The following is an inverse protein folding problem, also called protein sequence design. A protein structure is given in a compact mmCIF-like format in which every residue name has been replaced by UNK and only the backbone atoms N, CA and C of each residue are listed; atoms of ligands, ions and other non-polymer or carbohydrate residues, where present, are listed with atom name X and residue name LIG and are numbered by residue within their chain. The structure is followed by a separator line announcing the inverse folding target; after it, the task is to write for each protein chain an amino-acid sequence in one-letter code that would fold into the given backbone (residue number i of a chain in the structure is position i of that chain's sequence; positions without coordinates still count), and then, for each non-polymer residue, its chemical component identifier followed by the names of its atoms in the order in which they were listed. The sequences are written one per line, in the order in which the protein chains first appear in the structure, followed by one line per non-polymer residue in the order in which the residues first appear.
data_IF_038212324718
#
_entry.id   IF_038212324718
#
_cell.length_a   1.000
_cell.length_b   1.000
_cell.length_c   1.000
_cell.angle_alpha   90.00
_cell.angle_beta   90.00
_cell.angle_gamma   90.00
#
_symmetry.space_group_name_H-M   'P 1'
#
loop_
_entity.id
_entity.type
_entity.pdbx_description
1 polymer ?
#
# COMPACT_ATOMS: atom_id res chain seq x y z
N UNK A 1 -34.15 -18.04 -38.78
CA UNK A 1 -34.57 -18.45 -37.65
C UNK A 1 -33.45 -18.09 -36.46
N UNK A 2 -33.58 -16.96 -35.98
CA UNK A 2 -32.50 -17.02 -34.44
C UNK A 2 -33.59 -16.82 -32.82
N UNK A 3 -33.74 -18.10 -32.03
CA UNK A 3 -34.88 -17.71 -30.88
C UNK A 3 -35.01 -16.82 -30.67
N UNK A 4 -36.59 -15.74 -29.96
CA UNK A 4 -36.78 -15.55 -29.70
C UNK A 4 -36.31 -14.73 -28.26
N UNK A 5 -35.39 -13.83 -28.38
CA UNK A 5 -35.20 -13.11 -26.74
C UNK A 5 -36.88 -13.19 -25.81
N UNK A 6 -36.05 -13.80 -24.86
CA UNK A 6 -37.60 -13.25 -23.63
C UNK A 6 -37.72 -12.55 -23.34
N UNK A 7 -39.09 -12.37 -23.22
CA UNK A 7 -39.68 -10.79 -22.51
C UNK A 7 -39.42 -11.18 -20.89
N UNK A 8 -37.80 -9.39 -21.09
CA UNK A 8 -37.82 -9.33 -19.33
C UNK A 8 -36.16 -9.02 -19.83
N UNK A 9 -35.38 -9.21 -20.97
CA UNK A 9 -34.57 -8.00 -21.18
C UNK A 9 -34.17 -6.65 -21.39
N UNK A 10 -34.24 -5.85 -20.14
CA UNK A 10 -34.15 -4.44 -20.70
C UNK A 10 -32.34 -3.97 -20.69
N UNK A 11 -32.33 -3.83 -21.92
CA UNK A 11 -31.18 -3.12 -22.39
C UNK A 11 -31.40 -1.59 -22.27
N UNK A 12 -29.97 -1.37 -21.21
CA UNK A 12 -29.96 -0.25 -20.46
C UNK A 12 -28.87 0.53 -21.45
N UNK A 13 -28.74 1.91 -21.58
CA UNK A 13 -27.85 2.62 -22.15
C UNK A 13 -26.49 2.26 -22.74
N UNK A 14 -26.22 1.21 -22.84
CA UNK A 14 -24.25 0.81 -23.07
C UNK A 14 -24.50 0.62 -24.83
N UNK A 15 -24.11 1.52 -25.52
CA UNK A 15 -23.49 1.62 -26.93
C UNK A 15 -23.00 2.59 -27.16
N UNK A 16 -21.35 2.67 -27.75
CA UNK A 16 -21.04 3.78 -28.49
C UNK A 16 -20.37 2.56 -29.41
N UNK A 17 -20.65 3.19 -30.82
CA UNK A 17 -20.38 4.16 -31.94
C UNK A 17 -21.09 3.96 -33.24
N UNK A 18 -21.64 4.94 -34.03
CA UNK A 18 -22.22 5.29 -34.90
C UNK A 18 -21.43 4.79 -36.45
N UNK A 19 -20.31 4.43 -36.01
CA UNK A 19 -19.05 3.98 -37.18
C UNK A 19 -18.99 2.58 -37.11
N UNK A 20 -19.46 2.09 -36.97
CA UNK A 20 -19.46 0.41 -36.96
C UNK A 20 -18.09 -0.19 -36.75
N UNK A 21 -17.31 0.26 -36.08
CA UNK A 21 -16.03 -0.01 -35.00
C UNK A 21 -16.59 -0.94 -33.83
N UNK A 22 -15.83 -2.18 -33.86
CA UNK A 22 -16.79 -3.52 -33.08
C UNK A 22 -16.55 -3.30 -31.30
N UNK A 23 -18.08 -3.23 -31.13
CA UNK A 23 -18.34 -3.39 -29.49
C UNK A 23 -17.83 -4.77 -28.99
N UNK A 24 -16.93 -4.55 -28.44
CA UNK A 24 -16.42 -6.06 -27.43
C UNK A 24 -16.75 -5.70 -26.19
N UNK A 25 -17.59 -4.70 -25.65
CA UNK A 25 -18.02 -4.34 -24.37
C UNK A 25 -19.38 -4.29 -24.40
N UNK A 26 -20.98 -5.13 -24.56
CA UNK A 26 -21.79 -5.69 -24.20
C UNK A 26 -21.55 -6.05 -22.80
N UNK A 27 -21.63 -5.28 -21.60
CA UNK A 27 -21.66 -6.14 -20.52
C UNK A 27 -23.15 -6.29 -19.82
N UNK A 28 -23.59 -7.59 -20.31
CA UNK A 28 -24.74 -8.01 -19.63
C UNK A 28 -24.40 -7.71 -18.08
N UNK A 29 -25.13 -7.00 -17.31
CA UNK A 29 -25.25 -6.90 -15.88
C UNK A 29 -25.83 -7.63 -15.30
N UNK A 30 -25.66 -8.79 -14.47
CA UNK A 30 -26.40 -9.97 -13.63
C UNK A 30 -27.60 -9.22 -12.69
N UNK A 31 -27.54 -7.87 -12.41
CA UNK A 31 -28.69 -6.83 -11.30
C UNK A 31 -29.05 -5.65 -12.29
N UNK A 32 -30.10 -5.74 -11.70
CA UNK A 32 -31.08 -4.18 -12.30
C UNK A 32 -29.91 -3.22 -12.39
N UNK A 33 -29.68 -2.45 -13.63
CA UNK A 33 -29.36 -0.91 -13.73
C UNK A 33 -29.53 0.08 -12.16
N UNK A 34 -28.79 0.89 -11.93
CA UNK A 34 -29.40 1.73 -10.95
C UNK A 34 -29.77 2.91 -11.79
N UNK A 35 -31.12 3.23 -11.34
CA UNK A 35 -31.58 4.69 -11.96
C UNK A 35 -30.88 5.83 -11.74
N UNK A 36 -29.87 5.81 -11.01
CA UNK A 36 -28.66 6.92 -10.88
C UNK A 36 -27.61 7.19 -11.76
N UNK A 37 -27.49 6.01 -12.20
CA UNK A 37 -26.45 5.53 -12.96
C UNK A 37 -24.77 5.85 -12.66
N UNK A 38 -24.45 6.42 -13.12
CA UNK A 38 -22.80 7.45 -13.03
C UNK A 38 -22.94 8.45 -11.62
N UNK A 39 -24.12 9.01 -11.85
CA UNK A 39 -24.65 9.93 -10.45
C UNK A 39 -24.99 9.21 -9.62
N UNK A 40 -24.82 8.03 -9.10
CA UNK A 40 -25.44 7.31 -8.02
C UNK A 40 -24.23 7.65 -6.43
N UNK A 41 -25.07 8.14 -5.71
CA UNK A 41 -24.51 9.07 -4.33
C UNK A 41 -24.42 7.57 -3.46
N UNK A 42 -25.13 6.44 -3.83
CA UNK A 42 -25.15 5.50 -3.16
C UNK A 42 -24.11 4.29 -3.16
N UNK A 43 -23.29 4.39 -4.31
CA UNK A 43 -22.48 4.06 -4.69
C UNK A 43 -21.34 2.96 -3.55
N UNK A 44 -21.45 3.68 -2.52
CA UNK A 44 -20.28 3.04 -1.46
C UNK A 44 -21.52 2.02 -0.59
N UNK A 45 -22.90 2.31 -0.52
CA UNK A 45 -23.62 1.83 0.36
C UNK A 45 -23.38 0.25 -0.16
N UNK A 46 -23.12 -1.10 0.61
CA UNK A 46 -22.90 -2.25 0.45
C UNK A 46 -23.61 -2.83 -0.11
N UNK A 47 -25.14 -2.41 0.65
CA UNK A 47 -26.59 -3.31 0.45
C UNK A 47 -26.92 -2.68 -1.08
N UNK A 48 -27.16 -1.91 -1.46
CA UNK A 48 -27.48 -0.74 -2.75
C UNK A 48 -26.44 -1.58 -4.10
N UNK A 49 -25.45 -1.79 -4.22
CA UNK A 49 -24.19 -1.99 -4.65
C UNK A 49 -24.65 -3.40 -4.80
N UNK A 50 -25.35 -4.41 -3.89
CA UNK A 50 -25.03 -6.22 -4.06
C UNK A 50 -27.01 -6.04 -4.82
N UNK A 51 -27.39 -5.29 -4.95
CA UNK A 51 -28.84 -5.30 -5.16
C UNK A 51 -28.70 -4.33 -7.10
N UNK A 52 -27.69 -3.08 -7.44
CA UNK A 52 -28.27 -2.48 -8.61
C UNK A 52 -26.72 -2.99 -8.99
N UNK A 53 -26.64 -2.72 -10.52
CA UNK A 53 -25.72 -2.64 -11.49
C UNK A 53 -25.33 -1.00 -11.72
N UNK A 54 -24.04 -0.99 -11.78
CA UNK A 54 -23.43 0.76 -12.00
C UNK A 54 -22.83 0.62 -13.46
N UNK A 55 -22.53 1.44 -13.92
CA UNK A 55 -21.83 2.03 -15.26
C UNK A 55 -20.55 2.06 -15.00
N UNK A 56 -19.76 1.74 -15.33
CA UNK A 56 -18.03 1.41 -15.63
C UNK A 56 -17.60 2.89 -15.30
N UNK A 57 -16.76 2.77 -15.18
CA UNK A 57 -15.09 4.47 -15.52
C UNK A 57 -15.18 4.73 -16.46
N UNK A 58 -14.67 6.17 -16.65
CA UNK A 58 -14.63 6.67 -17.43
C UNK A 58 -13.34 6.33 -17.61
N UNK A 59 -12.60 5.43 -18.46
CA UNK A 59 -11.15 5.15 -18.73
C UNK A 59 -10.53 6.32 -19.31
N UNK A 60 -10.86 7.31 -19.85
CA UNK A 60 -9.82 8.51 -20.55
C UNK A 60 -9.72 9.34 -19.17
N UNK A 61 -10.68 9.51 -18.42
CA UNK A 61 -10.52 9.94 -16.87
C UNK A 61 -9.60 9.32 -15.88
N UNK A 62 -10.00 8.10 -16.22
CA UNK A 62 -8.89 7.46 -14.85
C UNK A 62 -7.76 7.53 -14.93
N UNK A 63 -7.18 7.13 -16.69
CA UNK A 63 -6.06 7.44 -16.98
C UNK A 63 -5.12 8.55 -16.98
N UNK A 64 -5.95 9.77 -17.48
CA UNK A 64 -5.72 11.31 -17.82
C UNK A 64 -5.88 12.10 -16.61
N UNK A 65 -6.86 12.04 -15.88
CA UNK A 65 -7.90 12.80 -15.29
C UNK A 65 -8.58 14.18 -15.82
N UNK A 66 -8.52 14.14 -16.98
CA UNK A 66 -9.45 14.92 -18.00
C UNK A 66 -10.10 13.72 -18.37
N UNK A 67 -11.22 14.30 -19.22
CA UNK A 67 -12.46 13.47 -20.38
C UNK A 67 -12.77 14.90 -21.61
N UNK A 68 -12.62 14.61 -22.68
CA UNK A 68 -13.22 15.31 -23.70
C UNK A 68 -14.98 15.92 -24.00
N UNK A 69 -15.45 14.62 -22.88
CA UNK A 69 -16.73 14.31 -22.88
C UNK A 69 -17.31 15.01 -22.17
N UNK A 70 -16.84 15.39 -20.92
CA UNK A 70 -17.49 15.90 -19.52
C UNK A 70 -18.93 17.23 -19.93
N UNK A 71 -19.29 17.55 -21.15
CA UNK A 71 -19.97 18.17 -21.37
C UNK A 71 -21.53 17.29 -22.09
N UNK A 72 -21.08 16.01 -22.65
CA UNK A 72 -21.98 14.86 -22.92
C UNK A 72 -23.33 14.44 -22.05
N UNK A 73 -24.11 14.67 -22.04
CA UNK A 73 -24.86 14.68 -21.26
C UNK A 73 -25.11 13.06 -20.56
N UNK A 74 -24.97 11.88 -22.28
CA UNK A 74 -25.11 10.35 -21.95
C UNK A 74 -24.28 10.07 -21.67
N UNK A 75 -22.77 10.34 -21.76
CA UNK A 75 -21.59 10.52 -21.27
C UNK A 75 -21.42 10.49 -20.17
N UNK A 76 -22.01 11.08 -19.57
CA UNK A 76 -21.51 11.83 -17.99
C UNK A 76 -22.90 10.72 -16.97
N UNK A 77 -23.67 10.37 -17.74
CA UNK A 77 -24.60 9.19 -17.34
C UNK A 77 -23.96 7.51 -17.08
N UNK A 78 -23.33 7.54 -18.58
CA UNK A 78 -23.07 6.30 -19.02
C UNK A 78 -21.62 5.94 -18.62
N UNK A 79 -20.66 6.82 -17.80
CA UNK A 79 -18.91 6.98 -16.86
C UNK A 79 -18.64 7.58 -16.16
N UNK A 80 -18.28 6.78 -15.28
CA UNK A 80 -18.06 7.36 -13.52
C UNK A 80 -17.21 8.54 -13.86
N UNK A 81 -17.21 9.10 -13.40
CA UNK A 81 -16.00 10.69 -13.44
C UNK A 81 -15.33 10.81 -12.30
N UNK A 82 -14.40 9.59 -10.81
CA UNK A 82 -14.15 10.63 -9.41
C UNK A 82 -12.88 10.45 -10.14
N UNK A 83 -12.00 11.34 -9.32
CA UNK A 83 -10.68 11.73 -9.37
C UNK A 83 -10.44 10.58 -8.68
N UNK A 84 -9.13 10.25 -8.63
CA UNK A 84 -8.05 9.33 -7.55
C UNK A 84 -7.72 10.35 -6.59
N UNK A 85 -8.12 9.97 -5.66
CA UNK A 85 -7.87 10.62 -4.16
C UNK A 85 -6.41 10.60 -3.78
N UNK A 86 -5.85 12.01 -3.79
CA UNK A 86 -4.66 12.68 -3.47
C UNK A 86 -3.83 11.54 -2.51
N UNK A 87 -5.17 11.07 -1.53
CA UNK A 87 -4.23 10.47 -0.57
C UNK A 87 -4.19 8.86 -0.43
N UNK A 88 -5.00 8.63 -1.85
CA UNK A 88 -4.99 7.14 -1.97
C UNK A 88 -5.34 6.40 -1.11
N UNK A 89 -5.02 5.40 -0.56
CA UNK A 89 -5.27 4.18 0.61
C UNK A 89 -4.94 4.95 2.11
N UNK A 90 -4.44 6.01 2.10
CA UNK A 90 -3.73 6.49 3.28
C UNK A 90 -4.85 7.89 3.63
N UNK A 91 -6.22 8.12 2.78
CA UNK A 91 -6.98 8.72 2.76
C UNK A 91 -7.57 9.14 4.29
N UNK A 92 -7.36 10.40 4.52
CA UNK A 92 -8.14 10.74 6.37
C UNK A 92 -9.72 11.00 6.21
N UNK A 93 -10.13 11.64 5.07
CA UNK A 93 -11.50 11.87 4.49
C UNK A 93 -12.17 10.62 4.02
N UNK A 94 -11.93 9.60 4.32
CA UNK A 94 -12.64 8.37 3.89
C UNK A 94 -14.15 8.31 4.54
N UNK A 95 -14.54 8.54 5.74
CA UNK A 95 -15.57 8.65 6.20
C UNK A 95 -16.63 10.00 5.78
N UNK A 96 -16.14 10.73 5.20
CA UNK A 96 -16.73 12.14 4.81
C UNK A 96 -17.31 12.23 3.63
N UNK A 97 -18.75 11.92 3.86
CA UNK A 97 -19.84 11.43 2.60
C UNK A 97 -19.47 12.80 1.09
N UNK A 98 -19.04 13.39 0.97
CA UNK A 98 -18.89 14.03 0.11
C UNK A 98 -17.59 13.91 -0.42
N UNK A 99 -16.53 13.69 0.08
CA UNK A 99 -15.00 13.31 -0.26
C UNK A 99 -15.43 12.27 -0.98
N UNK A 100 -15.89 11.14 -0.47
CA UNK A 100 -15.93 10.09 -1.34
C UNK A 100 -17.08 9.89 -2.50
N UNK A 101 -18.08 10.70 -2.67
CA UNK A 101 -18.65 10.93 -3.65
C UNK A 101 -17.80 11.87 -5.01
N UNK A 102 -16.69 12.63 -4.49
CA UNK A 102 -15.64 13.14 -5.57
C UNK A 102 -14.54 12.31 -5.98
N UNK A 103 -14.09 11.46 -5.01
CA UNK A 103 -12.70 10.80 -5.18
C UNK A 103 -12.32 9.26 -4.86
N UNK A 104 -12.33 8.73 -5.37
CA UNK A 104 -11.79 7.16 -5.88
C UNK A 104 -10.78 6.77 -4.38
N UNK A 105 -11.00 5.59 -4.15
CA UNK A 105 -10.21 4.92 -3.51
C UNK A 105 -9.76 3.68 -3.25
N UNK A 106 -8.77 3.08 -3.20
CA UNK A 106 -8.44 1.71 -3.44
C UNK A 106 -9.24 0.73 -3.11
N UNK A 107 -9.42 -0.31 -3.53
CA UNK A 107 -10.04 -1.46 -2.72
C UNK A 107 -9.22 -1.73 -1.13
N UNK A 108 -9.85 -2.01 -0.41
CA UNK A 108 -9.70 -2.69 1.01
C UNK A 108 -9.07 -4.05 0.66
N UNK A 109 -7.43 -4.12 1.58
CA UNK A 109 -6.98 -5.83 1.60
C UNK A 109 -8.07 -6.73 1.88
N UNK A 110 -7.84 -7.46 1.08
CA UNK A 110 -8.62 -9.23 0.95
C UNK A 110 -8.08 -9.48 2.51
N UNK A 111 -6.88 -9.45 2.71
CA UNK A 111 -6.59 -10.12 4.24
C UNK A 111 -7.24 -9.30 5.36
N UNK A 112 -7.97 -8.27 5.55
CA UNK A 112 -8.42 -7.46 6.29
C UNK A 112 -7.59 -7.51 8.08
N UNK A 113 -8.11 -7.77 9.11
CA UNK A 113 -7.10 -7.46 10.18
C UNK A 113 -6.01 -8.44 10.00
N UNK A 114 -5.75 -9.48 9.02
CA UNK A 114 -4.53 -10.15 9.06
C UNK A 114 -3.56 -9.70 8.19
N UNK A 115 -4.12 -8.74 7.55
CA UNK A 115 -2.68 -8.54 6.66
C UNK A 115 -1.81 -8.29 7.40
N UNK A 116 -0.75 -8.51 7.17
CA UNK A 116 1.12 -8.79 7.46
C UNK A 116 1.81 -7.79 6.49
N UNK A 117 0.97 -7.40 5.37
CA UNK A 117 2.10 -6.95 4.47
C UNK A 117 2.30 -5.18 4.44
N UNK A 118 3.67 -4.67 5.03
CA UNK A 118 3.48 -3.71 5.05
C UNK A 118 4.56 -2.82 4.29
N UNK A 119 5.05 -3.78 2.93
CA UNK A 119 5.03 -3.13 1.97
C UNK A 119 4.94 -1.75 1.22
N UNK A 120 5.73 -0.30 1.27
CA UNK A 120 5.24 0.56 0.24
C UNK A 120 4.06 0.07 -0.44
N UNK A 121 4.65 -0.40 -1.58
CA UNK A 121 3.86 -1.10 -2.68
C UNK A 121 2.11 -1.66 -2.32
N UNK A 122 2.53 -2.19 -1.17
CA UNK A 122 1.23 -3.13 -0.92
C UNK A 122 0.33 -1.69 -0.14
N UNK A 123 1.20 -0.94 0.78
CA UNK A 123 -0.04 0.03 1.28
C UNK A 123 0.02 0.92 0.80
N UNK A 124 0.27 1.34 -0.60
CA UNK A 124 -0.14 2.63 -1.80
C UNK A 124 -1.41 1.80 -2.43
N UNK A 125 -1.09 0.59 -2.57
CA UNK A 125 -2.08 -0.41 -3.55
C UNK A 125 -3.53 -0.39 -2.65
N UNK A 126 -3.47 -0.61 -1.47
CA UNK A 126 -4.90 -1.54 -1.19
C UNK A 126 -5.18 -0.82 0.38
N UNK A 127 -6.43 -0.38 0.77
CA UNK A 127 -6.82 0.22 2.03
C UNK A 127 -6.67 -0.83 3.33
N UNK A 128 -6.18 -0.21 4.51
CA UNK A 128 -6.41 -1.17 5.66
C UNK A 128 -7.56 -0.56 6.35
N UNK A 129 -7.52 -1.67 7.28
CA UNK A 129 -8.25 -1.58 8.99
C UNK A 129 -7.25 -0.45 9.72
N UNK A 130 -7.64 0.14 10.87
CA UNK A 130 -6.99 0.68 11.81
C UNK A 130 -6.00 -0.46 12.37
N UNK A 131 -4.86 0.19 12.60
CA UNK A 131 -3.58 -0.68 13.50
C UNK A 131 -4.60 -0.94 15.05
N UNK A 132 -4.37 -2.18 15.57
CA UNK A 132 -4.79 -2.47 17.06
C UNK A 132 -4.00 -1.78 17.55
N UNK A 133 -3.95 -0.63 18.77
CA UNK A 133 -2.97 0.04 19.78
C UNK A 133 -2.14 -1.66 20.08
N UNK A 134 -2.85 -2.98 20.22
CA UNK A 134 -1.56 -4.28 20.72
C UNK A 134 -0.93 -4.43 19.94
N UNK A 135 -1.50 -4.73 18.72
CA UNK A 135 -0.83 -4.83 17.30
C UNK A 135 -0.58 -6.23 17.20
N UNK A 136 0.34 -7.39 16.94
CA UNK A 136 0.24 -8.66 17.00
C UNK A 136 -0.08 -9.33 18.75
N UNK A 137 0.45 -8.66 19.72
CA UNK A 137 0.37 -8.89 21.56
C UNK A 137 -1.42 -8.85 21.77
N UNK A 138 -2.11 -8.62 20.91
CA UNK A 138 -3.68 -8.14 21.08
C UNK A 138 -4.06 -9.62 21.03
N UNK A 139 -4.92 -9.64 22.54
CA UNK A 139 -5.32 -10.87 22.93
C UNK A 139 -6.50 -11.06 22.35
N UNK A 140 -7.27 -10.38 22.20
CA UNK A 140 -8.78 -10.85 21.35
C UNK A 140 -8.35 -11.38 19.47
N UNK A 141 -7.37 -10.65 19.46
CA UNK A 141 -7.14 -11.47 17.96
C UNK A 141 -6.44 -13.15 17.77
N UNK A 142 -5.79 -13.07 19.31
CA UNK A 142 -5.22 -14.50 19.40
C UNK A 142 -6.02 -15.36 19.59
N UNK A 143 -7.45 -14.99 20.38
CA UNK A 143 -8.79 -15.46 20.75
C UNK A 143 -9.20 -15.42 19.41
N UNK A 144 -9.10 -15.09 18.58
CA UNK A 144 -9.97 -14.85 17.07
C UNK A 144 -11.11 -14.18 17.25
N UNK A 145 -11.49 -13.17 18.15
CA UNK A 145 -12.60 -12.83 18.09
C UNK A 145 -13.20 -11.40 16.63
N UNK A 146 -14.28 -11.95 16.15
CA UNK A 146 -14.66 -12.00 14.76
C UNK A 146 -14.68 -10.70 14.72
N UNK A 147 -15.53 -9.94 15.65
CA UNK A 147 -16.13 -8.70 15.47
C UNK A 147 -14.87 -7.70 15.93
N UNK A 148 -13.56 -8.15 16.54
CA UNK A 148 -12.28 -7.45 16.58
C UNK A 148 -11.94 -7.13 15.57
N UNK A 149 -11.36 -8.44 14.54
CA UNK A 149 -10.57 -8.66 13.43
C UNK A 149 -11.28 -8.19 12.24
N UNK A 150 -12.88 -7.98 12.72
CA UNK A 150 -12.88 -6.75 11.42
C UNK A 150 -12.97 -5.65 11.15
N UNK A 151 -12.78 -5.05 12.46
CA UNK A 151 -12.56 -3.52 12.72
C UNK A 151 -11.17 -3.12 12.55
N UNK A 152 -10.06 -4.37 13.28
CA UNK A 152 -8.30 -3.82 13.40
C UNK A 152 -7.70 -5.05 12.41
N UNK A 153 -6.49 -3.71 11.96
CA UNK A 153 -5.33 -4.74 11.78
C UNK A 153 -4.20 -5.27 13.29
N UNK A 154 -3.92 -6.08 12.67
CA UNK A 154 -2.58 -6.83 13.43
C UNK A 154 -1.53 -7.09 12.80
N UNK A 155 -0.83 -6.27 12.39
CA UNK A 155 0.30 -6.14 11.94
C UNK A 155 1.44 -5.78 12.98
N UNK A 156 3.14 -6.25 12.75
CA UNK A 156 3.92 -5.35 13.60
C UNK A 156 4.17 -4.16 12.83
N UNK A 157 4.38 -3.04 13.55
CA UNK A 157 4.34 -1.99 12.91
C UNK A 157 5.80 -1.57 12.37
N UNK A 158 6.01 -0.87 11.21
CA UNK A 158 7.04 -0.43 10.64
C UNK A 158 8.05 0.37 12.12
N UNK A 159 9.36 0.40 12.24
CA UNK A 159 10.02 1.20 13.17
C UNK A 159 10.10 2.78 12.96
N UNK A 160 9.75 3.70 13.59
CA UNK A 160 9.79 5.03 13.44
C UNK A 160 11.22 5.53 12.97
N UNK A 161 12.36 4.78 13.64
CA UNK A 161 13.54 5.03 13.20
C UNK A 161 14.08 4.27 11.64
N UNK A 162 13.44 3.39 11.11
CA UNK A 162 14.05 3.05 10.43
C UNK A 162 15.52 1.80 10.39
N UNK A 163 16.52 2.22 9.48
CA UNK A 163 17.70 1.93 9.62
C UNK A 163 18.74 2.85 10.65
N UNK A 164 18.31 4.08 11.20
CA UNK A 164 18.49 4.77 12.26
C UNK A 164 18.56 4.20 14.03
N UNK A 165 17.44 3.14 14.05
CA UNK A 165 16.83 3.29 15.21
C UNK A 165 18.11 2.49 16.18
N UNK A 166 17.90 3.63 17.35
CA UNK A 166 18.19 3.26 18.69
C UNK A 166 18.49 2.08 19.30
N UNK A 167 17.27 1.90 19.27
CA UNK A 167 16.53 0.46 20.62
C UNK A 167 16.73 -0.73 20.02
N UNK A 168 17.84 -0.78 18.65
CA UNK A 168 17.82 -1.96 18.02
C UNK A 168 18.43 -3.05 19.24
N UNK A 169 18.78 -2.41 20.28
CA UNK A 169 19.32 -3.53 21.35
C UNK A 169 18.40 -4.31 22.29
N UNK A 170 16.99 -3.33 22.19
CA UNK A 170 16.00 -4.03 23.19
C UNK A 170 14.92 -4.62 22.80
N UNK A 171 15.52 -6.01 22.71
CA UNK A 171 14.69 -6.99 22.52
C UNK A 171 13.11 -7.25 22.55
N UNK A 172 12.39 -6.33 23.67
CA UNK A 172 10.73 -5.79 23.44
C UNK A 172 11.03 -5.12 22.21
N UNK A 173 11.92 -4.06 22.34
CA UNK A 173 11.30 -3.00 20.61
C UNK A 173 11.65 -3.87 19.78
N UNK A 174 12.40 -4.57 19.65
CA UNK A 174 12.95 -5.42 18.18
C UNK A 174 12.03 -6.53 18.01
N UNK A 175 11.27 -7.26 18.28
CA UNK A 175 10.40 -8.10 18.27
C UNK A 175 8.92 -7.35 18.07
N UNK A 176 8.82 -6.15 18.34
CA UNK A 176 7.28 -5.56 18.46
C UNK A 176 6.98 -4.39 17.04
N UNK A 177 8.61 -4.45 16.60
CA UNK A 177 8.47 -3.12 15.71
C UNK A 177 9.62 -3.95 14.35
N UNK A 178 9.20 -3.86 13.03
CA UNK A 178 9.66 -4.12 12.19
C UNK A 178 10.70 -3.14 11.50
N UNK A 179 11.84 -3.89 11.30
CA UNK A 179 13.48 -2.74 10.81
C UNK A 179 13.14 -3.32 9.69
N UNK A 180 13.87 -2.42 8.64
CA UNK A 180 14.12 -2.97 7.05
C UNK A 180 15.74 -3.60 7.34
N UNK A 181 16.53 -4.01 8.61
CA UNK A 181 17.67 -4.71 8.52
C UNK A 181 17.69 -5.61 9.55
N UNK A 182 18.25 -6.94 8.85
CA UNK A 182 17.95 -8.04 9.88
C UNK A 182 18.44 -7.99 11.14
N UNK A 183 18.26 -8.99 12.10
CA UNK A 183 18.90 -9.22 13.42
C UNK A 183 20.36 -8.73 13.58
N UNK A 184 20.24 -7.75 14.85
CA UNK A 184 21.78 -7.05 14.94
C UNK A 184 22.13 -8.32 15.68
N UNK A 185 24.05 -7.73 14.90
CA UNK A 185 24.82 -8.84 15.67
C UNK A 185 24.98 -8.79 17.17
N UNK A 186 25.41 -9.98 18.34
CA UNK A 186 25.05 -9.87 19.43
C UNK A 186 26.43 -8.50 20.04
N UNK A 187 27.22 -8.57 19.16
CA UNK A 187 28.41 -7.96 19.59
C UNK A 187 28.15 -6.31 19.23
N UNK A 188 27.42 -5.67 18.28
CA UNK A 188 26.37 -4.40 17.82
C UNK A 188 26.38 -4.11 19.39
N UNK A 189 26.30 -2.78 19.70
CA UNK A 189 27.03 -1.58 18.69
C UNK A 189 28.81 -1.40 19.01
N UNK A 190 29.54 -2.64 19.52
CA UNK A 190 30.54 -2.52 19.63
C UNK A 190 31.45 -3.55 18.59
N UNK A 191 32.60 -3.09 18.71
CA UNK A 191 33.45 -3.70 17.46
C UNK A 191 32.93 -4.94 17.04
N UNK A 192 32.32 -5.32 16.02
CA UNK A 192 32.73 -6.73 15.47
C UNK A 192 33.90 -7.18 14.88
N UNK A 193 34.72 -7.85 14.52
CA UNK A 193 36.02 -8.21 14.51
C UNK A 193 35.65 -8.83 12.54
N UNK A 194 34.19 -9.48 12.79
CA UNK A 194 34.36 -9.25 10.87
C UNK A 194 33.58 -8.92 10.35
N UNK A 195 32.47 -7.87 10.58
CA UNK A 195 32.56 -6.70 10.27
C UNK A 195 33.56 -5.68 9.84
N UNK A 196 34.21 -5.44 10.94
CA UNK A 196 35.52 -4.96 10.76
C UNK A 196 36.44 -5.56 9.40
N UNK A 197 36.74 -6.63 9.15
CA UNK A 197 37.09 -7.34 8.29
C UNK A 197 36.30 -6.92 7.10
N UNK A 198 35.11 -6.93 7.34
CA UNK A 198 34.48 -6.96 6.14
C UNK A 198 34.65 -5.78 5.41
N UNK A 199 34.34 -4.45 5.98
CA UNK A 199 34.46 -3.10 6.19
C UNK A 199 36.00 -2.59 5.69
N UNK A 200 37.29 -3.36 6.09
CA UNK A 200 38.41 -2.71 5.25
C UNK A 200 38.39 -3.40 4.15
N UNK A 201 38.40 -4.74 3.93
CA UNK A 201 38.15 -5.47 2.35
C UNK A 201 38.27 -4.44 1.29
N UNK A 202 39.07 -4.65 0.60
CA UNK A 202 39.22 -3.42 -0.55
C UNK A 202 38.15 -4.64 -1.68
N UNK A 203 38.30 -5.99 -1.71
CA UNK A 203 37.41 -6.97 -2.54
C UNK A 203 37.14 -8.12 -1.56
N UNK A 204 35.55 -7.44 -1.70
CA UNK A 204 34.58 -8.40 -0.90
C UNK A 204 34.66 -10.33 -1.15
N UNK A 205 35.38 -10.25 -2.62
CA UNK A 205 35.18 -11.87 -2.46
C UNK A 205 36.06 -12.46 -2.24
N UNK A 206 37.25 -12.12 -2.00
CA UNK A 206 38.51 -12.60 -0.55
C UNK A 206 38.14 -13.10 0.52
N UNK A 207 36.93 -12.28 0.81
CA UNK A 207 36.60 -12.86 2.11
C UNK A 207 36.43 -14.43 2.15
N UNK A 208 36.54 -14.70 3.63
CA UNK A 208 35.92 -15.89 3.83
C UNK A 208 34.42 -16.43 3.91
N UNK A 209 33.94 -17.35 3.25
CA UNK A 209 32.00 -17.91 3.29
C UNK A 209 31.92 -16.90 4.92
N UNK A 210 32.47 -17.36 5.96
CA UNK A 210 32.01 -17.20 7.09
C UNK A 210 31.87 -15.65 7.30
N UNK A 211 32.86 -14.83 7.11
CA UNK A 211 33.14 -13.32 7.22
C UNK A 211 31.25 -12.87 6.52
N UNK A 212 31.58 -13.44 5.50
CA UNK A 212 30.43 -12.78 4.04
C UNK A 212 29.09 -13.04 4.55
N UNK A 213 29.04 -14.58 5.22
CA UNK A 213 27.70 -15.24 5.65
C UNK A 213 27.33 -14.68 6.97
N UNK A 214 28.14 -14.03 8.00
CA UNK A 214 28.29 -12.96 9.23
C UNK A 214 27.25 -11.82 8.62
N UNK A 215 27.93 -11.11 7.80
CA UNK A 215 27.40 -9.57 7.73
C UNK A 215 26.31 -9.80 6.77
N UNK A 216 26.05 -11.14 5.96
CA UNK A 216 24.57 -11.10 5.51
C UNK A 216 23.43 -11.13 6.26
N UNK A 217 23.80 -12.01 7.70
CA UNK A 217 22.53 -12.57 8.44
C UNK A 217 22.60 -11.60 9.89
N UNK A 218 23.71 -10.49 9.78
CA UNK A 218 23.23 -9.52 10.96
C UNK A 218 23.69 -8.34 10.50
N UNK A 219 22.72 -7.57 10.98
CA UNK A 219 23.05 -6.10 11.23
C UNK A 219 24.59 -5.33 12.00
N UNK A 220 25.50 -4.12 11.82
CA UNK A 220 26.40 -3.54 12.26
C UNK A 220 26.00 -2.37 12.70
N UNK A 221 26.35 -1.51 13.88
CA UNK A 221 26.19 0.17 13.51
C UNK A 221 27.54 0.25 12.43
N UNK A 222 27.63 1.40 11.70
CA UNK A 222 28.41 1.87 11.19
C UNK A 222 29.29 2.52 12.08
N UNK A 223 30.90 2.49 11.90
CA UNK A 223 32.17 2.99 12.78
C UNK A 223 31.68 4.38 12.41
N UNK A 224 31.33 4.44 11.37
CA UNK A 224 31.60 6.09 11.01
C UNK A 224 29.84 6.87 11.10
N UNK A 225 29.12 5.67 11.96
CA UNK A 225 28.14 6.89 12.22
C UNK A 225 27.46 7.67 10.98
N UNK A 226 26.70 8.55 11.75
CA UNK A 226 26.43 9.70 10.98
C UNK A 226 27.44 10.26 9.71
N UNK A 227 28.89 9.99 10.13
CA UNK A 227 29.58 10.72 8.71
C UNK A 227 30.24 9.80 7.79
N UNK A 228 29.16 8.64 7.89
CA UNK A 228 29.35 7.73 6.52
C UNK A 228 28.95 8.47 5.37
N UNK A 229 29.69 8.10 4.16
CA UNK A 229 29.28 8.94 2.65
C UNK A 229 29.22 7.42 1.99
N UNK A 230 29.16 6.22 2.54
CA UNK A 230 29.38 5.02 1.44
C UNK A 230 27.72 4.56 1.35
N UNK A 231 27.41 5.02 0.08
CA UNK A 231 26.30 4.97 -0.68
C UNK A 231 26.05 3.27 -1.22
N UNK A 232 26.90 2.58 -1.01
CA UNK A 232 26.87 0.75 -1.54
C UNK A 232 25.78 0.28 -0.96
N UNK A 233 24.59 -0.22 -1.83
CA UNK A 233 23.87 -0.58 -0.92
C UNK A 233 23.76 -1.86 -0.42
N UNK A 234 24.77 -2.52 -0.36
CA UNK A 234 25.38 -3.66 0.61
C UNK A 234 25.49 -3.23 1.68
N UNK A 235 26.18 -1.92 1.80
CA UNK A 235 26.60 -1.46 3.20
C UNK A 235 25.11 -0.72 3.82
N UNK A 236 24.26 -0.19 3.28
CA UNK A 236 23.11 0.54 3.32
C UNK A 236 21.96 -0.71 3.88
N UNK A 237 21.87 -1.56 3.11
CA UNK A 237 21.65 -3.20 3.78
C UNK A 237 22.11 -3.78 5.28
N UNK A 238 23.78 -3.33 5.20
CA UNK A 238 24.32 -3.93 6.27
C UNK A 238 24.31 -3.62 7.80
N UNK A 239 24.53 -2.17 7.50
CA UNK A 239 24.82 -0.74 8.18
C UNK A 239 24.10 -0.30 9.15
N UNK A 240 23.55 0.02 10.55
CA UNK A 240 22.79 1.00 10.77
C UNK A 240 23.26 1.87 11.36
N UNK A 241 22.65 3.82 10.53
CA UNK A 241 23.67 4.73 11.10
C UNK A 241 22.86 5.45 12.23
N UNK A 242 23.55 5.37 13.64
CA UNK A 242 22.64 5.97 14.45
C UNK A 242 23.01 6.98 14.78
N UNK A 243 21.61 8.15 14.86
CA UNK A 243 21.34 9.13 14.70
C UNK A 243 21.79 9.48 16.06
N UNK A 244 21.55 11.13 17.05
CA UNK A 244 22.14 11.08 18.13
C UNK A 244 20.81 11.80 18.20
N UNK A 245 19.99 11.11 20.07
CA UNK A 245 18.66 11.72 20.12
C UNK A 245 18.27 13.33 20.47
N UNK A 246 17.83 13.72 19.22
CA UNK A 246 17.06 15.38 19.33
C UNK A 246 17.42 15.08 17.76
N UNK A 247 17.60 14.53 16.68
CA UNK A 247 16.98 14.82 15.42
C UNK A 247 16.06 13.98 14.85
N UNK A 248 14.73 13.75 15.44
CA UNK A 248 13.81 13.08 15.46
C UNK A 248 13.16 13.53 13.62
N UNK A 249 13.25 11.94 13.05
CA UNK A 249 12.93 11.51 11.78
C UNK A 249 12.35 12.53 11.11
N UNK A 250 14.09 13.58 10.18
CA UNK A 250 13.59 14.11 8.83
C UNK A 250 13.17 13.00 7.43
N UNK A 251 11.37 13.13 8.05
CA UNK A 251 10.90 12.41 6.14
C UNK A 251 11.19 13.13 5.30
N UNK A 252 12.11 14.10 5.12
CA UNK A 252 12.49 15.25 4.31
C UNK A 252 13.54 14.76 3.62
N UNK A 253 15.02 13.62 4.22
CA UNK A 253 16.04 13.06 3.31
C UNK A 253 16.48 12.30 2.37
N UNK A 254 15.75 11.44 2.45
CA UNK A 254 15.49 10.32 1.25
C UNK A 254 14.61 11.03 0.17
N UNK A 255 14.17 12.16 0.04
CA UNK A 255 13.15 12.03 -1.03
C UNK A 255 13.41 13.05 -2.34
N UNK A 256 15.34 13.15 -1.98
CA UNK A 256 16.22 13.71 -3.19
C UNK A 256 16.60 12.96 -4.03
N UNK A 257 16.49 11.40 -3.87
CA UNK A 257 17.95 10.65 -4.79
C UNK A 257 16.80 9.72 -6.11
N UNK A 258 15.28 10.05 -5.90
CA UNK A 258 14.70 9.50 -6.68
C UNK A 258 13.42 9.96 -7.16
N UNK A 259 13.85 10.88 -8.08
CA UNK A 259 12.79 11.40 -9.23
C UNK A 259 13.75 12.20 -10.20
N UNK A 260 13.46 12.12 -11.08
CA UNK A 260 14.28 12.88 -12.59
C UNK A 260 13.18 14.07 -13.04
#
# INVERSE_FOLDING_TARGET
MLPFAQPNTICGPYRTSSDGSMIFDVRIFDLHPCQFGAICNEFYDSKHVQNYSHPPLCKQWCLTGTCTQMNEIVHMFSFIHRYPCRYGAQCKDINNEKHIQEYEHPFYCSNGGYCQDTSSDHEKAYRHLPMCEDSQRCLKYQEHITNHIEKFRHCIPNCEYENSCVHLHEREHYENYKHPFPFPCLITPYRCPLYQQFTMAKEKQHLSSEIRQHCLNFTHVCPLGRNCTNNDPSHLETSIHVLEDGELSNKERFRFLFDP
#
